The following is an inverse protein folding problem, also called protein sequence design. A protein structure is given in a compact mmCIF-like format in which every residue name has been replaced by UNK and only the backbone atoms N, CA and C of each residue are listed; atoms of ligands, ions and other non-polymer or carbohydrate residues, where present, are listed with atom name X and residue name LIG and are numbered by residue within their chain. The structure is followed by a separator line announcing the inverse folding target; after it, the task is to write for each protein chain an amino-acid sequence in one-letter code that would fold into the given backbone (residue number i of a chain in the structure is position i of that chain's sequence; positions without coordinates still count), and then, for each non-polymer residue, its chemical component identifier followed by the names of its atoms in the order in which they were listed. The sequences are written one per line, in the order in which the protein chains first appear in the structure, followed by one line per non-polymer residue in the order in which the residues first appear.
data_IF_842877144137
#
_entry.id   IF_842877144137
#
_cell.length_a   1.000
_cell.length_b   1.000
_cell.length_c   1.000
_cell.angle_alpha   90.00
_cell.angle_beta   90.00
_cell.angle_gamma   90.00
#
_symmetry.space_group_name_H-M   'P 1'
#
loop_
_entity.id
_entity.type
_entity.pdbx_description
1 polymer ?
#
# COMPACT_ATOMS: atom_id res chain seq x y z
N UNK A 1 -15.71 -5.13 14.19
CA UNK A 1 -14.69 -5.66 13.25
C UNK A 1 -14.12 -7.47 13.98
N UNK A 2 -14.29 -8.38 12.96
CA UNK A 2 -14.35 -9.49 13.36
C UNK A 2 -12.40 -9.62 13.58
N UNK A 3 -12.49 -10.59 15.30
CA UNK A 3 -11.23 -10.65 15.51
C UNK A 3 -9.57 -10.97 14.72
N UNK A 4 -10.23 -11.63 13.72
CA UNK A 4 -9.19 -12.13 12.72
C UNK A 4 -8.76 -10.92 11.53
N UNK A 5 -9.63 -10.06 11.24
CA UNK A 5 -9.80 -9.10 10.42
C UNK A 5 -8.67 -8.27 11.08
N UNK A 6 -9.08 -7.73 12.95
CA UNK A 6 -8.07 -7.15 13.04
C UNK A 6 -6.92 -7.28 13.51
N UNK A 7 -6.42 -8.45 13.44
CA UNK A 7 -5.36 -9.29 13.41
C UNK A 7 -4.46 -9.06 11.95
N UNK A 8 -5.29 -9.35 10.92
CA UNK A 8 -5.03 -9.13 9.49
C UNK A 8 -4.20 -7.47 9.72
N UNK A 9 -5.70 -6.47 9.56
CA UNK A 9 -5.25 -5.42 9.68
C UNK A 9 -3.91 -4.84 10.60
N UNK A 10 -3.69 -5.42 12.03
CA UNK A 10 -1.96 -5.17 12.70
C UNK A 10 -1.38 -5.34 11.37
N UNK A 11 -1.69 -6.38 10.86
CA UNK A 11 -0.42 -6.82 10.28
C UNK A 11 0.32 -6.10 9.25
N UNK A 12 -1.12 -5.87 8.48
CA UNK A 12 -0.42 -4.94 7.16
C UNK A 12 -0.65 -3.67 7.29
N UNK A 13 -0.48 -3.25 8.47
CA UNK A 13 -0.27 -1.74 9.04
C UNK A 13 1.08 -1.63 9.38
N UNK A 14 1.57 -2.78 10.48
CA UNK A 14 3.21 -2.76 10.88
C UNK A 14 4.05 -3.29 9.10
N UNK A 15 3.78 -3.38 8.21
CA UNK A 15 4.30 -3.72 6.79
C UNK A 15 4.04 -2.15 5.98
N UNK A 16 3.02 -1.61 6.44
CA UNK A 16 3.14 -0.40 5.25
C UNK A 16 4.20 0.29 6.59
N UNK A 17 4.56 0.12 8.04
CA UNK A 17 5.44 1.29 8.66
C UNK A 17 6.63 0.53 8.52
N UNK A 18 7.27 0.08 8.25
CA UNK A 18 8.52 -0.98 7.63
C UNK A 18 8.25 -0.55 6.26
N UNK A 19 7.64 -0.64 5.27
CA UNK A 19 7.96 0.08 3.85
C UNK A 19 8.25 1.43 4.01
N UNK A 20 7.63 2.39 5.14
CA UNK A 20 7.78 4.13 5.37
C UNK A 20 9.20 4.14 5.78
N UNK A 21 9.93 3.25 6.37
CA UNK A 21 11.03 3.25 6.86
C UNK A 21 12.27 3.14 6.15
N UNK A 22 12.18 1.78 4.85
CA UNK A 22 12.82 1.53 4.20
C UNK A 22 12.82 2.64 3.12
N UNK A 23 11.33 3.09 2.58
CA UNK A 23 11.43 4.47 1.41
C UNK A 23 12.38 5.74 2.39
N UNK A 24 12.19 5.82 3.51
CA UNK A 24 13.23 6.71 4.18
C UNK A 24 14.71 6.61 3.96
N UNK A 25 15.32 5.61 4.31
CA UNK A 25 16.47 4.65 4.15
C UNK A 25 17.20 4.90 2.60
N UNK A 26 15.85 5.31 1.37
CA UNK A 26 16.56 4.75 -0.19
C UNK A 26 16.28 3.68 -0.12
N UNK A 27 15.89 2.55 0.31
CA UNK A 27 16.09 1.09 0.22
C UNK A 27 15.25 0.57 -0.13
N UNK A 28 14.41 1.56 -1.21
CA UNK A 28 12.87 0.96 -1.69
C UNK A 28 12.70 -0.37 -2.70
N UNK A 29 14.05 -0.62 -3.96
CA UNK A 29 14.28 -1.53 -4.50
C UNK A 29 14.23 -3.26 -3.56
N UNK A 30 14.97 -2.84 -2.05
CA UNK A 30 14.87 -3.93 -1.16
C UNK A 30 13.44 -4.37 -0.43
N UNK A 31 12.47 -3.73 -0.62
CA UNK A 31 10.51 -3.58 -0.43
C UNK A 31 10.20 -4.75 -1.00
N UNK A 32 10.36 -5.70 -2.21
CA UNK A 32 9.65 -6.19 -3.22
C UNK A 32 9.68 -7.52 -2.22
N UNK A 33 10.20 -8.36 -1.48
CA UNK A 33 10.13 -9.09 -0.39
C UNK A 33 9.10 -9.06 0.10
N UNK A 34 9.05 -7.53 0.94
CA UNK A 34 7.99 -7.16 2.26
C UNK A 34 6.75 -7.60 1.26
N UNK A 35 6.83 -6.64 0.48
CA UNK A 35 4.91 -6.49 -0.33
C UNK A 35 4.60 -7.86 -0.98
N UNK A 36 5.75 -8.47 -1.55
CA UNK A 36 5.40 -10.01 -1.95
C UNK A 36 4.86 -10.65 -0.64
N UNK A 37 5.49 -10.97 0.51
CA UNK A 37 4.93 -11.49 1.78
C UNK A 37 3.42 -11.30 2.48
N UNK A 38 3.41 -9.92 2.35
CA UNK A 38 1.80 -8.95 2.24
C UNK A 38 0.72 -9.55 1.34
N UNK A 39 1.03 -9.61 0.08
CA UNK A 39 0.21 -10.15 -0.79
C UNK A 39 -0.10 -11.46 -1.08
N UNK A 40 0.93 -12.38 -0.71
CA UNK A 40 0.54 -13.99 -0.47
C UNK A 40 -0.08 -14.14 0.71
N UNK A 41 0.16 -13.26 1.94
CA UNK A 41 -0.46 -13.31 3.34
C UNK A 41 -2.13 -12.90 3.19
N UNK A 42 -2.41 -12.13 2.02
CA UNK A 42 -3.69 -11.54 2.21
C UNK A 42 -4.82 -12.57 1.58
N UNK A 43 -4.03 -12.70 0.10
CA UNK A 43 -4.23 -13.71 -0.65
C UNK A 43 -4.70 -15.37 -0.10
N UNK A 44 -4.40 -15.71 0.79
CA UNK A 44 -4.45 -16.71 1.90
C UNK A 44 -5.98 -16.85 2.50
N UNK A 45 -6.67 -17.43 2.11
CA UNK A 45 -8.58 -17.71 2.24
C UNK A 45 -9.39 -16.59 1.52
N UNK A 46 -8.66 -16.21 0.36
CA UNK A 46 -9.47 -15.01 -0.35
C UNK A 46 -9.65 -13.62 -0.10
N UNK A 47 -8.94 -13.04 0.70
CA UNK A 47 -8.81 -11.63 1.58
C UNK A 47 -8.37 -10.77 0.83
N UNK A 48 -8.85 -9.47 0.37
CA UNK A 48 -8.37 -8.72 -0.56
C UNK A 48 -7.91 -7.14 0.65
N UNK A 49 -6.99 -6.88 0.26
CA UNK A 49 -6.29 -5.85 0.55
C UNK A 49 -7.65 -4.56 0.73
N UNK A 50 -8.61 -4.44 0.28
CA UNK A 50 -9.75 -3.54 0.01
C UNK A 50 -10.46 -4.24 1.19
N UNK A 51 -10.69 -5.28 1.77
CA UNK A 51 -11.33 -5.41 2.87
C UNK A 51 -11.20 -5.18 4.20
N UNK A 52 -10.16 -4.05 4.17
CA UNK A 52 -8.72 -3.49 5.39
C UNK A 52 -9.80 -2.32 5.67
N UNK A 53 -9.67 -1.59 6.49
CA UNK A 53 -9.87 -0.11 7.24
C UNK A 53 -9.41 0.71 6.05
N UNK A 54 -10.22 1.52 5.23
CA UNK A 54 -10.01 2.21 4.03
C UNK A 54 -8.53 3.20 4.45
N UNK A 55 -7.87 3.63 5.70
CA UNK A 55 -6.86 4.18 5.70
C UNK A 55 -5.43 2.57 5.76
N UNK A 56 -5.80 1.82 6.16
CA UNK A 56 -4.96 0.81 5.96
C UNK A 56 -4.53 0.55 4.26
N UNK A 57 -6.26 0.54 3.78
CA UNK A 57 -5.63 -0.19 2.31
C UNK A 57 -5.26 0.72 1.32
N UNK A 58 -5.54 2.41 1.63
CA UNK A 58 -5.05 3.44 0.77
C UNK A 58 -3.31 3.37 1.21
N UNK A 59 -2.87 3.29 2.23
CA UNK A 59 -1.45 3.43 2.60
C UNK A 59 -0.77 2.13 1.88
N UNK A 60 -1.56 1.24 1.77
CA UNK A 60 -0.47 0.04 1.29
C UNK A 60 -0.69 -0.15 -0.04
N UNK A 61 -1.83 0.92 -0.74
CA UNK A 61 -1.90 0.48 -2.14
C UNK A 61 -0.75 1.67 -2.41
N UNK A 62 -0.76 2.94 -1.91
CA UNK A 62 0.11 4.02 -1.67
C UNK A 62 1.93 3.61 -2.15
N UNK A 63 2.17 3.05 -0.70
CA UNK A 63 3.54 2.16 -1.07
C UNK A 63 3.91 1.16 -2.18
N UNK A 64 2.59 0.31 -2.35
CA UNK A 64 2.92 -0.46 -3.34
C UNK A 64 2.95 0.12 -4.77
N UNK A 65 2.65 1.00 -5.08
CA UNK A 65 2.31 1.86 -6.26
C UNK A 65 3.60 2.28 -6.40
N UNK A 66 4.24 3.18 -5.44
CA UNK A 66 5.54 4.07 -5.45
C UNK A 66 6.59 3.04 -5.64
N UNK A 67 6.46 1.62 -5.25
CA UNK A 67 7.46 0.28 -5.55
C UNK A 67 7.80 0.13 -6.74
N UNK A 68 6.23 -0.29 -7.43
CA UNK A 68 6.17 -0.21 -8.66
C UNK A 68 6.67 1.05 -9.83
N UNK A 69 6.87 2.26 -9.58
CA UNK A 69 7.31 3.50 -10.14
C UNK A 69 9.14 3.49 -10.29
N UNK A 70 9.37 3.03 -8.68
CA UNK A 70 11.43 2.67 -8.83
C UNK A 70 11.55 1.29 -9.71
N UNK A 71 10.82 0.34 -9.65
CA UNK A 71 11.18 -0.96 -10.36
C UNK A 71 10.51 -0.90 -11.83
N UNK A 72 10.05 0.50 -12.12
CA UNK A 72 9.55 0.25 -13.32
C UNK A 72 8.73 0.16 -13.99
N UNK A 73 7.43 -0.54 -13.13
CA UNK A 73 6.82 -1.42 -13.49
C UNK A 73 5.47 -0.46 -13.64
N UNK A 74 5.51 0.39 -14.62
CA UNK A 74 4.26 1.48 -14.90
C UNK A 74 2.89 1.48 -14.56
N UNK A 75 2.68 -0.20 -15.26
CA UNK A 75 1.26 -0.88 -15.67
C UNK A 75 0.66 -0.98 -13.97
N UNK A 76 1.08 -1.29 -13.57
CA UNK A 76 1.23 -1.89 -11.77
C UNK A 76 0.89 -0.61 -11.09
N UNK A 77 1.89 0.30 -11.35
CA UNK A 77 2.47 1.42 -10.62
C UNK A 77 0.73 2.53 -10.52
N UNK A 78 0.47 2.67 -12.00
CA UNK A 78 -0.83 3.05 -12.08
C UNK A 78 -1.98 2.73 -11.59
N UNK A 79 -2.27 1.13 -11.78
CA UNK A 79 -3.41 1.00 -11.29
C UNK A 79 -3.46 0.84 -9.89
N UNK A 80 -2.35 0.89 -8.93
CA UNK A 80 -1.99 0.72 -7.42
C UNK A 80 -2.66 1.76 -7.00
N UNK A 81 -1.58 3.06 -7.77
CA UNK A 81 -1.76 4.66 -7.31
C UNK A 81 -3.39 5.65 -7.11
N UNK A 82 -3.50 4.63 -8.65
CA UNK A 82 -4.85 5.53 -9.35
C UNK A 82 -5.99 4.86 -7.55
N UNK A 83 -6.17 3.10 -7.80
CA UNK A 83 -7.13 3.06 -6.60
C UNK A 83 -6.72 3.54 -5.07
N UNK A 84 -5.35 4.33 -4.89
CA UNK A 84 -5.09 4.60 -3.60
C UNK A 84 -5.73 6.14 -3.76
N UNK A 85 -5.26 6.39 -4.70
CA UNK A 85 -6.08 8.41 -5.02
C UNK A 85 -7.26 8.50 -4.29
N UNK A 86 -8.36 7.35 -5.63
CA UNK A 86 -9.94 7.41 -5.74
C UNK A 86 -10.45 7.47 -4.33
N UNK A 87 -10.05 6.37 -3.49
CA UNK A 87 -10.15 6.12 -2.61
C UNK A 87 -9.67 6.54 -1.12
N UNK A 88 -8.91 7.61 -1.07
CA UNK A 88 -8.35 8.60 -0.04
C UNK A 88 -9.39 9.92 0.11
N UNK A 89 -9.66 9.91 1.32
CA UNK A 89 -10.38 10.82 1.80
C UNK A 89 -10.49 12.54 0.78
N UNK A 90 -11.40 12.96 0.31
CA UNK A 90 -10.97 14.36 0.09
C UNK A 90 -10.34 15.43 0.75
N UNK A 91 -10.67 15.38 1.92
CA UNK A 91 -10.21 15.98 3.62
C UNK A 91 -8.79 15.70 3.65
N UNK A 92 -8.21 14.63 3.08
CA UNK A 92 -6.96 14.43 3.27
C UNK A 92 -6.10 14.95 2.04
N UNK A 93 -6.04 16.13 1.82
CA UNK A 93 -5.39 16.76 0.85
C UNK A 93 -3.81 16.45 0.39
N UNK A 94 -3.24 16.38 1.62
CA UNK A 94 -1.80 16.16 1.80
C UNK A 94 -1.67 14.71 1.41
N UNK A 95 -2.29 13.84 1.64
CA UNK A 95 -2.07 12.50 1.13
C UNK A 95 -2.26 12.04 -0.23
N UNK A 96 -3.69 12.91 -0.90
CA UNK A 96 -3.72 12.99 -1.63
C UNK A 96 -2.61 13.40 -2.62
N UNK A 97 -2.36 14.71 -2.66
CA UNK A 97 -0.75 15.27 -3.08
C UNK A 97 0.08 14.44 -3.34
N UNK A 98 0.26 13.53 -2.04
CA UNK A 98 1.54 12.74 -2.44
C UNK A 98 1.01 11.48 -3.18
N UNK A 99 -0.10 11.31 -3.31
CA UNK A 99 -0.26 9.84 -4.36
C UNK A 99 -0.45 10.71 -5.76
N UNK A 100 -0.60 11.87 -6.50
CA UNK A 100 -0.69 12.61 -7.46
C UNK A 100 0.71 12.87 -7.80
N UNK A 101 2.08 12.65 -7.19
CA UNK A 101 3.03 12.98 -7.26
C UNK A 101 3.50 11.87 -7.71
N UNK A 102 3.42 10.38 -7.59
CA UNK A 102 3.98 9.59 -8.23
C UNK A 102 2.98 8.92 -9.35
N UNK A 103 1.90 9.87 -9.61
CA UNK A 103 0.88 9.57 -10.86
C UNK A 103 1.21 10.30 -12.57
N UNK A 104 1.65 11.31 -11.99
CA UNK A 104 2.19 12.31 -12.71
C UNK A 104 3.70 12.56 -13.36
#
# INVERSE_FOLDING_TARGET
LNKERTKRAGHVWVCCELLRAYFKLGQISQCSFLLTAVSQSLNKDGFNPTDLPKAISVTFFFYWGKHCVFTHNLKDADEKLTWAFNNCPPKSKFNRRKILLYLV
#
